data_IF_798149554173
#
_entry.id   IF_798149554173
#
_cell.length_a   1.000
_cell.length_b   1.000
_cell.length_c   1.000
_cell.angle_alpha   90.00
_cell.angle_beta   90.00
_cell.angle_gamma   90.00
#
_symmetry.space_group_name_H-M   'P 1'
#
loop_
_entity.id
_entity.type
_entity.pdbx_description
1 polymer ?
#
# COMPACT_ATOMS: atom_id res chain seq x y z
N UNK A 1 16.28 -8.71 2.95
CA UNK A 1 14.19 -8.19 3.15
C UNK A 1 14.22 -8.20 4.67
N UNK A 2 13.93 -7.55 5.24
CA UNK A 2 13.76 -7.37 6.53
C UNK A 2 12.26 -8.09 6.67
N UNK A 3 12.67 -8.66 8.10
CA UNK A 3 11.09 -9.65 8.58
C UNK A 3 10.96 -9.28 9.72
N UNK A 4 9.76 -9.77 10.18
CA UNK A 4 9.11 -9.72 11.68
C UNK A 4 8.52 -7.98 11.99
N UNK A 5 8.50 -7.37 11.22
CA UNK A 5 8.10 -5.94 10.83
C UNK A 5 9.37 -4.81 11.17
N UNK A 6 10.50 -5.48 10.59
CA UNK A 6 11.82 -4.77 10.96
C UNK A 6 11.36 -3.89 9.91
N UNK A 7 11.81 -2.84 9.66
CA UNK A 7 12.30 -1.27 8.91
C UNK A 7 12.83 -2.09 7.97
N UNK A 8 12.45 -1.54 6.32
CA UNK A 8 12.87 -1.35 5.05
C UNK A 8 14.65 -0.58 5.16
N UNK A 9 15.28 -0.83 4.07
CA UNK A 9 16.14 -0.01 3.67
C UNK A 9 15.61 1.23 3.15
N UNK A 10 16.33 2.26 3.03
CA UNK A 10 16.03 3.59 2.26
C UNK A 10 16.01 3.39 1.33
N UNK A 11 15.43 3.96 0.50
CA UNK A 11 15.72 3.89 -1.37
C UNK A 11 16.73 4.70 -1.78
N UNK A 12 17.42 5.83 -0.77
CA UNK A 12 19.03 5.90 -0.71
C UNK A 12 19.87 5.15 -0.47
N UNK A 13 19.77 3.95 0.11
CA UNK A 13 20.66 2.92 0.05
C UNK A 13 20.80 2.25 -0.46
N UNK A 14 18.81 1.80 -1.33
CA UNK A 14 18.95 0.77 -2.09
C UNK A 14 19.33 1.51 -3.80
N UNK A 15 19.49 2.46 -3.97
CA UNK A 15 20.22 3.16 -5.29
C UNK A 15 21.68 3.22 -4.96
N UNK A 16 22.10 3.88 -3.61
CA UNK A 16 23.75 3.49 -3.40
C UNK A 16 24.59 1.87 -3.84
N UNK A 17 23.80 0.88 -3.36
CA UNK A 17 23.82 0.14 -3.60
C UNK A 17 23.28 -0.93 -4.64
N UNK A 18 23.03 0.09 -5.97
CA UNK A 18 22.13 -0.39 -6.90
C UNK A 18 20.57 -1.47 -6.93
N UNK A 19 20.31 -1.94 -5.76
CA UNK A 19 19.43 -2.46 -5.48
C UNK A 19 18.10 -1.59 -6.08
N UNK A 20 17.03 -2.62 -7.06
CA UNK A 20 16.47 -1.62 -7.67
C UNK A 20 14.52 -2.07 -8.34
N UNK A 21 14.79 -3.95 -7.32
CA UNK A 21 13.29 -4.64 -8.03
C UNK A 21 13.47 -5.26 -6.58
N UNK A 22 11.87 -5.41 -6.26
CA UNK A 22 11.37 -6.33 -4.86
C UNK A 22 10.12 -7.01 -5.38
N UNK A 23 10.64 -8.39 -5.88
CA UNK A 23 9.78 -9.26 -6.84
C UNK A 23 9.27 -10.28 -5.53
N UNK A 24 7.66 -10.21 -5.91
CA UNK A 24 7.54 -11.66 -4.44
C UNK A 24 6.80 -12.70 -5.43
N UNK A 25 6.42 -13.75 -4.80
CA UNK A 25 5.78 -15.11 -5.12
C UNK A 25 4.30 -15.09 -4.50
N UNK A 26 3.16 -15.25 -4.92
CA UNK A 26 2.14 -15.50 -4.00
C UNK A 26 1.90 -17.21 -3.89
N UNK A 27 2.61 -17.67 -4.11
CA UNK A 27 2.90 -19.47 -3.98
C UNK A 27 4.20 -19.72 -3.13
N UNK A 28 3.64 -20.00 -1.48
CA UNK A 28 4.16 -20.24 -0.85
C UNK A 28 5.90 -21.04 -1.24
N UNK A 29 5.69 -22.62 -1.89
CA UNK A 29 6.76 -23.17 -2.16
C UNK A 29 7.48 -22.82 -3.33
N UNK A 30 7.62 -21.65 -3.93
CA UNK A 30 8.35 -20.82 -5.30
C UNK A 30 9.33 -20.20 -3.88
N UNK A 31 9.03 -19.79 -2.71
CA UNK A 31 10.89 -19.31 -1.62
C UNK A 31 11.68 -20.24 -2.32
N UNK A 32 11.03 -21.63 -1.35
CA UNK A 32 12.11 -23.09 -1.56
C UNK A 32 12.84 -23.11 -2.56
N UNK A 33 11.85 -23.16 -3.89
CA UNK A 33 12.57 -23.73 -5.27
C UNK A 33 12.62 -22.96 -6.38
N UNK A 34 12.82 -21.51 -5.61
CA UNK A 34 13.22 -20.82 -7.11
C UNK A 34 13.86 -19.67 -6.10
N UNK A 35 13.82 -19.19 -4.52
CA UNK A 35 14.59 -18.16 -4.57
C UNK A 35 13.20 -16.82 -4.61
N UNK A 36 12.43 -16.60 -4.80
CA UNK A 36 11.25 -15.52 -4.91
C UNK A 36 10.74 -15.80 -3.59
N UNK A 37 11.00 -14.64 -2.71
CA UNK A 37 10.05 -14.40 -1.67
C UNK A 37 8.64 -14.43 -1.37
N UNK A 38 8.01 -15.30 -0.72
CA UNK A 38 6.93 -15.31 -0.59
C UNK A 38 6.01 -14.12 0.16
N UNK A 39 4.84 -13.60 -0.77
CA UNK A 39 4.51 -12.22 -0.57
C UNK A 39 4.04 -12.44 1.33
N UNK A 40 3.66 -13.81 1.41
CA UNK A 40 2.79 -13.43 3.05
C UNK A 40 3.44 -13.47 3.99
N UNK A 41 4.71 -13.55 3.56
CA UNK A 41 5.62 -13.48 5.10
C UNK A 41 5.92 -11.95 5.51
N UNK A 42 5.90 -11.20 4.31
CA UNK A 42 6.55 -10.03 4.50
C UNK A 42 4.91 -8.86 4.20
N UNK A 43 4.39 -9.17 3.91
CA UNK A 43 2.82 -8.22 3.77
C UNK A 43 1.15 -8.63 4.15
N UNK A 44 1.20 -7.90 4.76
CA UNK A 44 -0.74 -7.61 4.81
C UNK A 44 -1.47 -7.64 3.13
N UNK A 45 -2.25 -8.29 2.69
CA UNK A 45 -2.99 -7.93 1.67
C UNK A 45 -4.36 -7.92 1.83
N UNK A 46 -4.89 -6.59 1.08
CA UNK A 46 -6.28 -6.74 1.23
C UNK A 46 -7.21 -7.57 0.03
N UNK A 47 -8.50 -7.61 0.27
CA UNK A 47 -8.94 -8.56 -0.55
C UNK A 47 -10.19 -7.48 -1.95
N UNK A 48 -9.30 -8.15 -3.03
CA UNK A 48 -10.05 -8.04 -4.75
C UNK A 48 -11.15 -8.36 -4.67
N UNK A 49 -11.53 -7.55 -5.95
CA UNK A 49 -13.09 -7.52 -6.45
C UNK A 49 -13.61 -6.70 -5.49
N UNK A 50 -15.09 -6.58 -6.48
CA UNK A 50 -16.52 -6.15 -5.70
C UNK A 50 -16.37 -6.49 -4.31
N UNK A 51 -16.23 -7.53 -3.97
CA UNK A 51 -16.05 -7.54 -1.91
C UNK A 51 -14.82 -6.94 -1.61
N UNK A 52 -14.20 -6.94 -2.50
CA UNK A 52 -12.47 -5.67 -1.73
C UNK A 52 -12.84 -3.97 -1.61
N UNK A 53 -13.82 -3.50 -2.60
CA UNK A 53 -14.11 -2.03 -3.00
C UNK A 53 -15.22 -1.91 -1.74
N UNK A 54 -15.83 -2.57 -0.95
CA UNK A 54 -17.02 -1.93 -0.55
C UNK A 54 -16.82 -0.94 0.35
N UNK A 55 -17.36 0.57 0.08
CA UNK A 55 -17.23 1.93 0.81
C UNK A 55 -17.26 1.77 2.32
N UNK A 56 -16.28 2.19 3.10
CA UNK A 56 -15.74 2.03 4.31
C UNK A 56 -15.38 0.69 5.27
N UNK A 57 -15.22 -0.42 4.28
CA UNK A 57 -14.90 -1.52 5.14
C UNK A 57 -13.36 -2.18 3.89
N UNK A 58 -12.86 -2.49 4.51
CA UNK A 58 -11.09 -3.18 4.45
C UNK A 58 -11.19 -4.64 5.12
N UNK A 59 -11.86 -5.65 4.38
CA UNK A 59 -11.15 -6.78 4.68
C UNK A 59 -9.73 -7.41 4.43
N UNK A 60 -8.86 -8.64 4.80
CA UNK A 60 -7.97 -9.56 4.48
C UNK A 60 -8.27 -10.33 2.94
N UNK A 61 -7.51 -10.53 2.33
CA UNK A 61 -7.48 -11.65 1.29
C UNK A 61 -7.62 -12.88 2.19
N UNK A 62 -8.44 -13.84 2.02
CA UNK A 62 -8.53 -15.00 2.72
C UNK A 62 -7.12 -15.94 2.65
N UNK A 63 -5.74 -15.66 1.93
CA UNK A 63 -4.57 -16.45 1.70
C UNK A 63 -3.92 -14.88 3.10
N UNK A 64 -4.23 -14.31 2.82
CA UNK A 64 -3.40 -13.13 3.44
C UNK A 64 -3.62 -13.33 5.17
N UNK A 65 -2.68 -12.75 5.92
CA UNK A 65 -2.80 -12.33 7.55
C UNK A 65 -3.82 -11.79 7.91
N UNK A 66 -4.35 -11.73 9.38
CA UNK A 66 -5.15 -10.60 9.70
C UNK A 66 -4.26 -9.16 9.77
N UNK A 67 -5.12 -7.56 9.15
CA UNK A 67 -4.08 -6.58 8.14
C UNK A 67 -3.55 -5.67 9.28
N UNK A 68 -4.06 -6.70 11.00
CA UNK A 68 -3.19 -5.45 11.94
C UNK A 68 -2.21 -6.61 12.35
N UNK A 69 -2.32 -7.51 12.00
CA UNK A 69 -0.96 -8.31 12.31
C UNK A 69 0.85 -7.51 12.07
N UNK A 70 1.15 -7.18 13.03
CA UNK A 70 2.03 -6.50 13.05
C UNK A 70 3.95 -6.61 12.60
N UNK A 71 3.74 -8.57 12.57
CA UNK A 71 4.68 -9.06 12.43
C UNK A 71 4.96 -9.08 10.77
N UNK A 72 4.00 -8.37 9.87
CA UNK A 72 4.07 -8.01 8.40
C UNK A 72 4.23 -6.86 8.40
N UNK A 73 5.51 -5.92 7.69
CA UNK A 73 5.86 -4.54 7.86
C UNK A 73 5.32 -3.88 6.23
N UNK A 74 4.76 -4.86 5.91
CA UNK A 74 3.89 -4.24 4.14
C UNK A 74 2.63 -4.40 4.25
N UNK A 75 2.05 -3.17 3.65
CA UNK A 75 0.43 -3.44 3.60
C UNK A 75 0.03 -3.16 1.97
N UNK A 76 -0.49 -4.09 1.82
CA UNK A 76 -0.63 -4.33 -0.34
C UNK A 76 -2.41 -3.92 -0.08
N UNK A 77 -3.16 -3.05 -0.63
CA UNK A 77 -4.40 -2.68 -1.11
C UNK A 77 -4.47 -3.02 -2.49
N UNK A 78 -5.75 -4.06 -2.79
CA UNK A 78 -5.83 -4.21 -3.50
C UNK A 78 -7.56 -3.26 -3.92
N UNK A 79 -7.42 -2.50 -4.98
CA UNK A 79 -8.61 -1.56 -5.25
C UNK A 79 -8.75 -1.36 -6.74
N UNK A 80 -9.44 -2.62 -6.92
CA UNK A 80 -10.02 -2.97 -8.82
C UNK A 80 -11.46 -4.19 -8.27
N UNK A 81 -12.14 -3.52 -9.52
CA UNK A 81 -13.48 -4.72 -9.84
C UNK A 81 -13.08 -6.13 -10.21
N UNK A 82 -13.87 -7.04 -9.74
CA UNK A 82 -13.69 -8.50 -10.62
C UNK A 82 -13.45 -8.46 -11.70
N UNK A 83 -14.28 -7.92 -12.76
CA UNK A 83 -14.45 -7.40 -13.84
C UNK A 83 -13.87 -6.09 -14.44
N UNK A 84 -12.81 -5.71 -15.06
CA UNK A 84 -12.32 -4.53 -14.99
C UNK A 84 -12.99 -3.51 -16.21
N UNK A 85 -13.39 -2.49 -16.08
CA UNK A 85 -14.55 -1.53 -16.92
C UNK A 85 -13.70 0.12 -16.73
N UNK A 86 -13.20 0.10 -17.86
CA UNK A 86 -12.95 1.42 -18.39
C UNK A 86 -13.66 2.55 -17.70
N UNK A 87 -15.14 2.56 -17.73
CA UNK A 87 -15.88 3.41 -17.24
C UNK A 87 -15.99 3.56 -16.35
N UNK A 88 -16.41 2.82 -15.08
CA UNK A 88 -15.93 2.39 -13.29
C UNK A 88 -14.91 2.99 -12.74
N UNK A 89 -13.73 3.02 -13.54
CA UNK A 89 -12.42 2.86 -12.96
C UNK A 89 -12.18 4.27 -13.21
N UNK A 90 -12.88 5.15 -13.98
CA UNK A 90 -12.73 6.92 -14.24
C UNK A 90 -13.13 7.72 -12.69
N UNK A 91 -14.59 6.71 -11.99
CA UNK A 91 -14.94 7.05 -10.90
C UNK A 91 -13.84 6.58 -9.62
N UNK A 92 -13.83 5.15 -9.57
CA UNK A 92 -13.12 4.27 -8.83
C UNK A 92 -11.44 4.84 -8.39
N UNK A 93 -10.75 5.07 -9.54
CA UNK A 93 -9.84 5.68 -9.56
C UNK A 93 -9.43 7.05 -8.46
N UNK A 94 -10.41 7.95 -8.79
CA UNK A 94 -10.70 9.15 -8.14
C UNK A 94 -10.79 9.15 -6.65
N UNK A 95 -11.71 10.04 -5.80
CA UNK A 95 -12.16 10.20 -4.27
C UNK A 95 -12.13 8.75 -3.37
N UNK A 96 -12.94 8.11 -4.49
CA UNK A 96 -13.05 6.49 -3.59
C UNK A 96 -11.78 5.60 -3.25
N UNK A 97 -11.03 5.87 -4.47
CA UNK A 97 -9.78 5.36 -3.99
C UNK A 97 -9.10 5.78 -2.49
N UNK A 98 -8.78 7.28 -2.70
CA UNK A 98 -8.76 8.02 -1.15
C UNK A 98 -9.06 7.53 0.09
N UNK A 99 -10.61 7.11 -0.52
CA UNK A 99 -11.12 6.83 0.94
C UNK A 99 -10.89 5.45 1.10
N UNK A 100 -10.88 4.68 0.39
CA UNK A 100 -10.97 3.36 0.34
C UNK A 100 -9.07 3.18 1.06
N UNK A 101 -8.19 4.07 0.83
CA UNK A 101 -6.82 4.06 1.51
C UNK A 101 -6.89 4.22 2.77
N UNK A 102 -7.97 5.53 3.38
CA UNK A 102 -7.85 5.48 4.80
C UNK A 102 -8.47 4.69 5.63
N UNK A 103 -9.52 4.00 4.76
CA UNK A 103 -10.45 2.90 5.82
C UNK A 103 -9.69 1.20 5.81
N UNK A 104 -8.92 0.89 5.04
CA UNK A 104 -7.54 0.19 5.02
C UNK A 104 -6.54 0.82 6.24
N UNK A 105 -5.77 1.98 6.46
CA UNK A 105 -5.36 2.64 7.20
C UNK A 105 -5.68 1.93 8.33
N UNK A 106 -6.87 2.39 8.96
CA UNK A 106 -7.49 2.09 9.90
C UNK A 106 -8.03 0.88 10.35
N UNK A 107 -7.96 -0.34 9.28
CA UNK A 107 -7.93 -1.76 9.41
C UNK A 107 -6.37 -2.17 9.60
N UNK A 108 -5.38 -1.53 9.36
CA UNK A 108 -4.37 -2.00 9.30
C UNK A 108 -3.70 -1.20 10.34
N UNK A 109 -4.23 -1.30 11.64
CA UNK A 109 -3.63 -0.89 12.78
C UNK A 109 -3.14 0.46 12.76
N UNK A 110 -3.62 1.59 11.64
CA UNK A 110 -2.92 2.67 11.46
C UNK A 110 -1.84 2.42 10.96
N UNK A 111 -1.28 1.49 9.66
CA UNK A 111 -0.10 1.03 8.51
C UNK A 111 -1.08 1.91 7.23
N UNK A 112 -0.27 2.86 7.02
CA UNK A 112 -0.06 3.25 6.17
C UNK A 112 -0.10 2.33 4.62
N UNK A 113 -0.42 2.24 3.12
CA UNK A 113 -0.24 1.19 2.31
C UNK A 113 1.17 1.50 1.65
N UNK A 114 1.90 0.69 1.42
CA UNK A 114 3.06 0.59 0.86
C UNK A 114 2.60 0.72 -0.63
N UNK A 115 1.93 -0.45 -1.15
CA UNK A 115 1.28 -0.49 -2.35
C UNK A 115 0.18 -0.66 -2.92
N UNK A 116 -0.27 -0.12 -3.97
CA UNK A 116 -2.00 -0.29 -4.22
C UNK A 116 -2.17 -0.55 -5.60
N UNK A 117 -3.11 -1.62 -5.75
CA UNK A 117 -3.09 -2.09 -6.88
C UNK A 117 -4.48 -1.74 -7.26
N UNK A 118 -4.77 -1.11 -9.02
CA UNK A 118 -5.59 -0.10 -8.99
C UNK A 118 -5.77 -1.05 -10.70
N UNK A 119 -7.20 -1.02 -11.68
CA UNK A 119 -7.08 -0.93 -13.12
C UNK A 119 -6.71 0.48 -13.69
N UNK A 120 -6.80 -0.05 -14.93
CA UNK A 120 -6.46 1.40 -15.59
C UNK A 120 -6.08 2.80 -14.93
N UNK A 121 -4.82 2.68 -14.56
CA UNK A 121 -3.88 3.89 -13.77
C UNK A 121 -3.88 4.63 -14.05
N UNK A 122 -4.25 5.50 -15.64
CA UNK A 122 -4.17 6.53 -15.83
C UNK A 122 -5.65 7.20 -15.91
N UNK A 123 -6.34 6.17 -15.79
CA UNK A 123 -8.06 6.62 -15.94
C UNK A 123 -8.47 7.40 -14.31
N UNK A 124 -8.79 8.32 -14.41
CA UNK A 124 -9.70 9.12 -13.16
C UNK A 124 -10.30 10.25 -13.40
N UNK A 125 -11.66 11.07 -13.13
CA UNK A 125 -12.02 12.09 -13.27
C UNK A 125 -11.15 12.99 -12.30
N UNK A 126 -9.87 12.74 -11.68
CA UNK A 126 -9.23 13.67 -10.87
C UNK A 126 -7.84 13.12 -9.82
N UNK A 127 -6.91 13.36 -9.82
CA UNK A 127 -5.97 13.17 -9.54
C UNK A 127 -5.04 11.81 -9.85
N UNK A 128 -6.27 10.64 -9.50
CA UNK A 128 -5.54 9.54 -10.12
C UNK A 128 -5.19 9.01 -9.21
N UNK A 129 -4.51 7.43 -9.93
CA UNK A 129 -3.50 6.71 -8.84
C UNK A 129 -2.36 6.94 -8.58
N UNK A 130 -1.85 8.51 -9.31
CA UNK A 130 -1.12 9.04 -8.93
C UNK A 130 -0.73 10.18 -7.73
N UNK A 131 -2.20 11.21 -7.31
CA UNK A 131 -2.53 11.51 -6.05
C UNK A 131 -2.69 10.33 -5.43
N UNK A 132 -3.13 9.48 -5.37
CA UNK A 132 -3.22 8.21 -4.09
C UNK A 132 -1.60 8.27 -3.59
N UNK A 133 -0.47 7.47 -4.37
CA UNK A 133 0.53 7.22 -4.52
C UNK A 133 1.23 8.64 -3.86
N UNK A 134 1.23 10.18 -3.74
CA UNK A 134 1.61 11.44 -3.13
C UNK A 134 0.65 10.92 -2.24
N UNK A 135 -0.18 10.95 -2.01
CA UNK A 135 -0.72 11.02 -0.18
C UNK A 135 -0.07 9.56 0.74
N UNK A 136 0.00 8.45 -0.07
CA UNK A 136 0.42 7.48 1.41
C UNK A 136 1.86 7.85 0.88
N UNK A 137 2.83 8.43 -0.03
CA UNK A 137 4.17 8.36 0.64
C UNK A 137 4.32 10.07 1.51
N UNK A 138 3.40 11.49 1.29
CA UNK A 138 3.16 12.06 1.86
C UNK A 138 2.58 11.56 4.01
N UNK A 139 1.94 10.87 3.61
CA UNK A 139 1.45 10.51 5.27
C UNK A 139 2.36 9.45 5.54
N UNK A 140 3.08 8.66 4.61
CA UNK A 140 4.19 7.94 5.33
C UNK A 140 5.69 8.79 5.98
N UNK A 141 5.69 9.10 5.55
CA UNK A 141 7.07 10.19 5.34
C UNK A 141 7.17 11.31 7.00
N UNK A 142 5.70 12.05 6.76
CA UNK A 142 5.69 13.48 7.50
C UNK A 142 4.15 13.31 8.39
N UNK A 143 3.18 12.08 8.31
CA UNK A 143 1.31 12.24 8.79
C UNK A 143 0.96 13.18 7.73
N UNK A 144 1.20 14.41 7.35
CA UNK A 144 0.80 15.68 6.93
C UNK A 144 -0.34 15.25 5.26
N UNK A 145 -1.13 15.75 4.85
CA UNK A 145 -1.82 16.25 3.74
C UNK A 145 -0.90 16.65 2.84
N UNK A 146 -0.19 18.05 2.97
CA UNK A 146 0.48 18.55 2.05
C UNK A 146 2.06 18.37 2.31
N UNK A 147 2.79 17.81 0.95
CA UNK A 147 4.34 17.97 1.03
C UNK A 147 5.43 18.87 1.33
N UNK A 148 4.51 20.01 1.17
CA UNK A 148 5.26 21.03 1.54
C UNK A 148 5.38 21.30 3.26
N UNK A 149 4.33 20.42 3.86
CA UNK A 149 4.24 20.85 5.58
C UNK A 149 5.42 19.97 5.77
N UNK A 150 5.85 18.89 4.54
CA UNK A 150 6.83 18.17 5.30
C UNK A 150 8.00 18.62 5.51
N UNK A 151 8.93 19.15 6.34
CA UNK A 151 9.76 19.98 6.77
C UNK A 151 11.03 18.83 7.30
N UNK A 152 12.00 19.11 5.74
CA UNK A 152 13.22 18.03 6.32
C UNK A 152 13.92 17.86 7.80
N UNK A 153 14.01 17.10 8.50
CA UNK A 153 14.49 17.03 9.52
C UNK A 153 13.33 17.08 10.87
N UNK A 154 12.24 17.10 10.58
CA UNK A 154 11.07 16.50 11.59
C UNK A 154 10.81 15.16 11.23
N UNK A 155 10.40 14.59 12.13
CA UNK A 155 10.00 13.11 12.43
C UNK A 155 8.86 13.42 13.12
N UNK A 156 7.83 12.51 12.85
CA UNK A 156 6.14 12.40 13.47
C UNK A 156 6.21 13.02 15.11
N UNK A 157 5.70 13.80 15.68
CA UNK A 157 5.46 14.08 17.04
C UNK A 157 6.35 15.40 17.29
N UNK A 158 7.17 16.02 16.19
CA UNK A 158 7.41 17.48 16.92
C UNK A 158 6.42 18.73 16.77
N UNK A 159 5.01 17.97 17.16
CA UNK A 159 4.32 19.50 17.72
C UNK A 159 4.77 20.57 18.37
N UNK A 160 4.67 21.42 17.61
CA UNK A 160 5.23 23.00 17.55
C UNK A 160 3.58 23.75 18.46
N UNK A 161 4.20 24.82 19.79
CA UNK A 161 3.03 24.91 20.38
C UNK A 161 2.11 26.08 19.38
#
# INVERSE_FOLDING_TARGET
MPKNGEDWLLVSDMVANNQRLLVFTSIQSKEASEGISYQGNYMVETQYGDSGMQAGSCSNRVESSSLDDKTKSLVLVNYFHSMSSKEKTCEDNSGDLINMLRTCYAAAGNGWANFVAVDYYKRSEGGGSFQAIDTLNRKMLCGYDDIHACVAGKTLGACTP
#
